data_IF_741800689716
#
_entry.id   IF_741800689716
#
_cell.length_a   1.000
_cell.length_b   1.000
_cell.length_c   1.000
_cell.angle_alpha   90.00
_cell.angle_beta   90.00
_cell.angle_gamma   90.00
#
_symmetry.space_group_name_H-M   'P 1'
#
loop_
_entity.id
_entity.type
_entity.pdbx_description
1 polymer ?
#
# COMPACT_ATOMS: atom_id res chain seq x y z
N UNK A 1 -18.06 21.92 -8.07
CA UNK A 1 -18.28 20.08 -7.63
C UNK A 1 -16.85 19.48 -8.03
N UNK A 2 -15.95 20.09 -9.39
CA UNK A 2 -14.89 19.07 -9.58
C UNK A 2 -13.66 19.05 -8.56
N UNK A 3 -13.72 19.86 -7.74
CA UNK A 3 -12.75 20.29 -6.64
C UNK A 3 -12.65 19.14 -5.30
N UNK A 4 -13.73 19.05 -4.94
CA UNK A 4 -14.42 18.00 -4.22
C UNK A 4 -14.33 16.62 -4.39
N UNK A 5 -14.92 16.21 -5.36
CA UNK A 5 -14.19 15.15 -6.34
C UNK A 5 -13.06 15.11 -6.21
N UNK A 6 -11.99 15.49 -6.86
CA UNK A 6 -10.32 15.45 -7.15
C UNK A 6 -10.06 15.14 -5.31
N UNK A 7 -10.54 15.55 -4.80
CA UNK A 7 -9.44 15.80 -3.31
C UNK A 7 -10.49 14.30 -2.42
N UNK A 8 -11.38 13.61 -2.45
CA UNK A 8 -11.96 12.24 -2.22
C UNK A 8 -11.07 11.36 -3.31
N UNK A 9 -10.99 11.19 -4.05
CA UNK A 9 -10.37 10.43 -5.19
C UNK A 9 -8.98 10.32 -4.91
N UNK A 10 -8.21 11.21 -4.29
CA UNK A 10 -7.14 10.99 -3.66
C UNK A 10 -6.88 10.66 -2.59
N UNK A 11 -7.79 11.02 -1.36
CA UNK A 11 -8.46 10.49 -0.39
C UNK A 11 -8.09 8.84 -0.33
N UNK A 12 -8.92 8.28 -1.20
CA UNK A 12 -9.40 6.99 -1.57
C UNK A 12 -8.34 6.47 -1.94
N UNK A 13 -7.86 7.01 -2.90
CA UNK A 13 -6.82 6.25 -3.46
C UNK A 13 -5.37 6.17 -2.33
N UNK A 14 -5.04 7.02 -1.57
CA UNK A 14 -4.27 7.30 -0.61
C UNK A 14 -4.93 5.85 0.53
N UNK A 15 -5.79 5.75 0.91
CA UNK A 15 -6.18 4.71 1.69
C UNK A 15 -5.90 3.52 1.24
N UNK A 16 -6.20 3.35 -0.30
CA UNK A 16 -6.04 1.86 -0.88
C UNK A 16 -4.15 1.65 -0.74
N UNK A 17 -4.02 2.66 -1.19
CA UNK A 17 -2.05 2.50 -0.94
C UNK A 17 -1.99 1.97 0.44
N UNK A 18 -2.39 2.86 1.63
CA UNK A 18 -1.45 2.59 2.82
C UNK A 18 -2.34 1.09 2.98
N UNK A 19 -3.52 0.71 2.56
CA UNK A 19 -4.31 -0.46 3.07
C UNK A 19 -3.23 -2.10 2.54
N UNK A 20 -2.51 -1.28 1.37
CA UNK A 20 -1.29 -2.32 0.77
C UNK A 20 -0.66 -2.74 1.18
N UNK A 21 0.40 -1.54 1.63
CA UNK A 21 0.78 -1.28 2.82
C UNK A 21 1.47 -2.40 3.96
N UNK A 22 -0.22 -1.91 4.67
CA UNK A 22 -0.52 -2.94 5.81
C UNK A 22 -0.72 -4.31 5.69
N UNK A 23 -1.48 -4.76 5.14
CA UNK A 23 -1.44 -6.28 4.52
C UNK A 23 0.10 -6.92 3.76
N UNK A 24 0.94 -6.04 3.12
CA UNK A 24 1.80 -6.20 3.11
C UNK A 24 3.14 -6.71 3.77
N UNK A 25 2.74 -5.95 4.84
CA UNK A 25 3.64 -6.28 6.15
C UNK A 25 3.23 -7.10 7.09
N UNK A 26 2.15 -7.05 6.77
CA UNK A 26 1.19 -8.43 7.61
C UNK A 26 1.59 -9.70 6.85
N UNK A 27 1.73 -10.26 5.81
CA UNK A 27 2.54 -11.32 5.05
C UNK A 27 3.80 -11.46 5.65
N UNK A 28 4.53 -10.27 5.06
CA UNK A 28 5.80 -10.17 6.08
C UNK A 28 6.07 -10.64 7.11
N UNK A 29 4.98 -10.23 8.31
CA UNK A 29 5.28 -11.07 9.79
C UNK A 29 5.03 -12.29 9.62
N UNK A 30 3.78 -12.42 9.04
CA UNK A 30 3.67 -14.18 8.73
C UNK A 30 4.69 -15.09 8.39
N UNK A 31 5.17 -14.58 7.11
CA UNK A 31 6.06 -15.26 6.33
C UNK A 31 7.81 -15.63 7.32
N UNK A 32 7.88 -14.66 7.86
CA UNK A 32 8.87 -14.53 8.80
C UNK A 32 8.47 -15.27 10.56
N UNK A 33 7.21 -15.92 10.76
CA UNK A 33 6.74 -16.30 11.78
C UNK A 33 7.22 -15.43 12.87
N UNK A 34 6.86 -14.35 12.81
CA UNK A 34 6.90 -12.85 13.99
C UNK A 34 5.88 -12.48 14.16
N UNK A 35 4.60 -12.54 13.76
CA UNK A 35 3.26 -12.12 13.81
C UNK A 35 2.62 -12.65 13.61
N UNK A 36 1.08 -13.01 13.70
CA UNK A 36 -0.05 -13.18 13.06
C UNK A 36 -0.44 -14.88 12.89
N UNK A 37 0.42 -15.85 13.71
CA UNK A 37 0.53 -17.18 13.31
C UNK A 37 -0.53 -17.95 13.06
N UNK A 38 -0.94 -17.62 12.16
CA UNK A 38 -2.79 -18.06 12.16
C UNK A 38 -2.80 -18.43 10.41
N UNK A 39 -2.65 -19.99 9.72
CA UNK A 39 -3.17 -20.10 8.51
C UNK A 39 -2.01 -20.68 7.97
N UNK A 40 -1.76 -21.01 6.65
CA UNK A 40 -0.69 -21.58 5.62
C UNK A 40 0.40 -20.68 5.53
N UNK A 41 -0.20 -19.42 6.03
CA UNK A 41 1.29 -18.42 5.36
C UNK A 41 2.20 -18.03 6.32
N UNK A 42 2.36 -18.95 7.44
CA UNK A 42 3.26 -18.60 8.15
C UNK A 42 4.60 -19.52 8.38
N UNK A 43 5.46 -19.34 8.44
CA UNK A 43 6.67 -19.48 8.35
C UNK A 43 7.56 -20.16 6.86
N UNK A 44 6.83 -19.33 6.08
CA UNK A 44 6.82 -19.35 4.31
C UNK A 44 7.30 -18.14 4.01
N UNK A 45 8.69 -18.26 3.91
CA UNK A 45 9.50 -17.16 3.17
C UNK A 45 9.25 -16.57 1.69
N UNK A 46 8.05 -17.09 1.16
CA UNK A 46 7.67 -16.59 -0.51
C UNK A 46 6.38 -15.90 -0.01
N UNK A 47 5.69 -16.20 1.34
CA UNK A 47 4.83 -14.98 1.83
C UNK A 47 5.75 -13.60 2.31
N UNK A 48 6.82 -13.94 2.59
CA UNK A 48 7.80 -12.66 2.84
C UNK A 48 8.04 -12.08 1.70
N UNK A 49 8.70 -12.19 0.78
CA UNK A 49 8.72 -11.94 -0.54
C UNK A 49 7.37 -10.96 -1.24
N UNK A 50 6.56 -11.84 -1.58
CA UNK A 50 4.67 -11.07 -1.58
C UNK A 50 4.86 -10.06 -0.96
N UNK A 51 4.86 -10.17 0.64
CA UNK A 51 4.69 -8.89 1.52
C UNK A 51 5.31 -8.02 1.03
N UNK A 52 6.59 -7.87 1.06
CA UNK A 52 7.56 -6.46 0.52
C UNK A 52 7.32 -6.04 -0.77
N UNK A 53 7.16 -6.94 -1.80
CA UNK A 53 6.56 -6.70 -3.08
C UNK A 53 5.58 -5.59 -2.78
N UNK A 54 4.24 -5.97 -2.13
CA UNK A 54 2.82 -5.58 -2.31
C UNK A 54 3.59 -4.61 -1.51
N UNK A 55 3.76 -3.95 -0.50
CA UNK A 55 4.30 -2.95 0.54
C UNK A 55 5.36 -1.80 -0.34
N UNK A 56 6.14 -2.60 -1.35
CA UNK A 56 6.65 -1.46 -2.14
C UNK A 56 5.67 -1.07 -2.59
N UNK A 57 5.19 -1.51 -3.67
CA UNK A 57 3.72 -1.17 -4.57
C UNK A 57 2.68 -0.23 -3.83
N UNK A 58 2.48 -0.45 -2.51
CA UNK A 58 1.52 0.55 -1.81
C UNK A 58 2.17 1.94 -1.26
N UNK A 59 3.61 1.74 -1.11
CA UNK A 59 4.35 3.46 -0.70
C UNK A 59 4.24 3.68 -2.43
N UNK A 60 4.70 3.51 -2.71
CA UNK A 60 4.77 3.92 -4.55
C UNK A 60 3.53 4.41 -5.00
N UNK A 61 2.21 3.57 -4.91
CA UNK A 61 0.58 4.02 -4.71
C UNK A 61 0.59 5.11 -4.48
N UNK A 62 0.85 5.21 -2.55
CA UNK A 62 0.82 6.22 -1.93
C UNK A 62 1.50 7.84 -2.71
N UNK A 63 2.95 7.36 -2.65
CA UNK A 63 3.66 8.82 -3.26
C UNK A 63 3.22 9.03 -4.83
N UNK A 64 2.84 8.17 -5.40
CA UNK A 64 2.62 8.44 -6.98
C UNK A 64 1.17 9.50 -7.01
N UNK A 65 0.26 9.38 -5.21
CA UNK A 65 -1.30 9.63 -5.68
C UNK A 65 -1.21 11.02 -5.01
N UNK A 66 -0.07 11.14 -4.45
CA UNK A 66 0.11 12.28 -3.39
C UNK A 66 0.96 13.38 -4.53
N UNK A 67 2.24 12.82 -5.31
CA UNK A 67 2.91 13.60 -6.32
C UNK A 67 2.43 13.71 -7.50
N UNK A 68 1.59 13.66 -8.41
CA UNK A 68 1.22 13.64 -9.59
C UNK A 68 0.30 14.40 -9.55
N UNK A 69 -0.04 15.07 -8.57
CA UNK A 69 -0.82 16.63 -8.69
C UNK A 69 0.00 17.95 -8.89
N UNK A 70 1.41 17.79 -7.79
CA UNK A 70 1.92 18.97 -8.06
C UNK A 70 2.70 19.32 -8.91
N UNK A 71 2.23 18.52 -10.38
CA UNK A 71 2.82 18.57 -11.47
C UNK A 71 1.75 19.43 -12.46
N UNK A 72 0.69 19.96 -11.30
CA UNK A 72 -0.65 20.94 -12.95
C UNK A 72 0.53 22.37 -13.12
N UNK A 73 0.56 22.39 -14.23
CA UNK A 73 0.97 23.14 -14.89
C UNK A 73 0.80 24.86 -14.67
N UNK A 74 1.52 25.28 -14.38
CA UNK A 74 0.59 26.59 -13.71
C UNK A 74 0.36 27.36 -15.38
N UNK A 75 -1.22 27.54 -15.50
CA UNK A 75 -1.83 28.22 -16.26
C UNK A 75 -1.43 29.76 -16.40
#
# INVERSE_FOLDING_TARGET
MRNAFNVIMRVVSSLIGVGMVAMGVVWMLQGLDLAFRVGFMVGDKHWTVYGAILALFGIAQVIWSNTRQERAPAQ
#
